data_IF_391948897041
#
_entry.id   IF_391948897041
#
_cell.length_a   1.000
_cell.length_b   1.000
_cell.length_c   1.000
_cell.angle_alpha   90.00
_cell.angle_beta   90.00
_cell.angle_gamma   90.00
#
_symmetry.space_group_name_H-M   'P 1'
#
loop_
_entity.id
_entity.type
_entity.pdbx_description
1 polymer ?
#
# COMPACT_ATOMS: atom_id res chain seq x y z
N UNK A 1 19.55 -17.19 2.11
CA UNK A 1 18.04 -17.80 2.09
C UNK A 1 17.69 -17.11 1.33
N UNK A 2 16.82 -17.47 0.20
CA UNK A 2 16.27 -16.15 -0.59
C UNK A 2 15.13 -16.02 0.21
N UNK A 3 14.92 -14.41 -0.01
CA UNK A 3 13.69 -14.08 -0.12
C UNK A 3 12.41 -14.76 -0.98
N UNK A 4 11.64 -15.18 -0.12
CA UNK A 4 10.27 -15.72 -1.08
C UNK A 4 9.82 -14.88 -1.27
N UNK A 5 9.32 -13.77 -2.43
CA UNK A 5 8.92 -13.29 -3.04
C UNK A 5 7.23 -13.52 -3.39
N UNK A 6 6.46 -12.60 -2.46
CA UNK A 6 5.46 -12.92 -2.10
C UNK A 6 4.64 -11.95 -3.54
N UNK A 7 4.80 -12.63 -4.59
CA UNK A 7 4.33 -12.06 -6.16
C UNK A 7 2.99 -12.74 -6.72
N UNK A 8 2.17 -12.31 -6.84
CA UNK A 8 1.06 -13.19 -7.86
C UNK A 8 0.86 -12.00 -9.02
N UNK A 9 0.88 -12.92 -9.96
CA UNK A 9 0.94 -12.59 -11.62
C UNK A 9 -0.60 -12.75 -12.00
N UNK A 10 -1.39 -11.75 -12.48
CA UNK A 10 -2.40 -11.46 -12.33
C UNK A 10 -2.70 -11.91 -14.50
N UNK A 11 -3.88 -12.76 -14.89
CA UNK A 11 -3.98 -12.62 -16.03
C UNK A 11 -3.31 -11.32 -17.56
N UNK A 12 -3.63 -10.48 -16.79
CA UNK A 12 -3.50 -9.16 -17.25
C UNK A 12 -1.70 -8.84 -17.40
N UNK A 13 -0.95 -9.63 -16.38
CA UNK A 13 0.60 -9.09 -16.75
C UNK A 13 0.52 -8.48 -15.42
N UNK A 14 -0.39 -7.54 -14.82
CA UNK A 14 -0.23 -6.68 -13.42
C UNK A 14 0.44 -8.03 -12.81
N UNK A 15 1.14 -7.26 -11.39
CA UNK A 15 2.05 -7.99 -10.30
C UNK A 15 0.96 -7.42 -8.58
N UNK A 16 0.71 -8.60 -8.02
CA UNK A 16 0.19 -7.96 -6.88
C UNK A 16 1.37 -8.28 -5.74
N UNK A 17 2.27 -7.34 -5.46
CA UNK A 17 3.33 -7.88 -4.35
C UNK A 17 3.11 -8.01 -2.61
N UNK A 18 3.32 -8.19 -1.86
CA UNK A 18 2.94 -8.50 -0.12
C UNK A 18 4.36 -7.77 -0.11
N UNK A 19 4.08 -6.49 1.09
CA UNK A 19 5.07 -6.04 1.32
C UNK A 19 5.47 -6.39 2.53
N UNK A 20 6.82 -7.15 3.35
CA UNK A 20 6.84 -7.88 4.44
C UNK A 20 8.00 -7.52 5.03
N UNK A 21 9.01 -6.41 4.69
CA UNK A 21 9.82 -5.75 5.42
C UNK A 21 9.81 -4.06 5.28
N UNK A 22 10.86 -3.74 6.16
CA UNK A 22 10.97 -2.33 6.54
C UNK A 22 11.34 -1.80 4.90
N UNK A 23 12.53 -2.21 4.32
CA UNK A 23 13.19 -2.07 3.48
C UNK A 23 12.06 -2.32 2.11
N UNK A 24 11.17 -2.99 2.12
CA UNK A 24 10.17 -2.82 1.14
C UNK A 24 8.84 -1.98 1.78
N UNK A 25 8.83 -1.76 2.53
CA UNK A 25 8.15 -0.39 3.09
C UNK A 25 8.53 0.63 2.19
N UNK A 26 9.56 1.09 2.37
CA UNK A 26 10.60 2.16 2.06
C UNK A 26 10.83 1.93 0.45
N UNK A 27 10.75 1.33 -0.15
CA UNK A 27 10.58 1.00 -1.70
C UNK A 27 9.43 1.26 -2.27
N UNK A 28 8.35 1.01 -1.29
CA UNK A 28 7.41 1.17 -2.06
C UNK A 28 6.68 2.98 -1.61
N UNK A 29 6.76 3.72 -0.59
CA UNK A 29 6.48 4.11 0.28
C UNK A 29 6.06 5.63 -1.06
N UNK A 30 7.29 6.16 -1.84
CA UNK A 30 6.71 7.14 -2.92
C UNK A 30 5.55 6.52 -4.27
N UNK A 31 5.71 5.53 -4.24
CA UNK A 31 4.72 5.23 -5.64
C UNK A 31 3.38 5.66 -4.85
N UNK A 32 2.86 4.37 -3.30
CA UNK A 32 1.94 4.39 -2.50
C UNK A 32 1.62 5.95 -2.16
N UNK A 33 2.62 6.92 -1.94
CA UNK A 33 2.11 8.14 -0.92
C UNK A 33 1.75 9.02 -2.29
N UNK A 34 2.29 8.45 -3.76
CA UNK A 34 1.78 9.26 -4.84
C UNK A 34 0.14 9.12 -4.99
N UNK A 35 -0.16 7.68 -5.40
CA UNK A 35 -1.87 6.99 -5.18
C UNK A 35 -2.50 7.88 -4.33
N UNK A 36 -2.18 7.35 -2.51
CA UNK A 36 -3.36 8.22 -1.26
C UNK A 36 -3.20 9.17 -2.01
N UNK A 37 -2.46 10.42 -2.14
CA UNK A 37 -2.35 11.59 -2.81
C UNK A 37 -3.37 12.20 -3.42
N UNK A 38 -3.29 11.41 -5.10
CA UNK A 38 -4.02 11.49 -6.19
C UNK A 38 -6.00 11.33 -5.22
N UNK A 39 -5.54 10.19 -4.90
CA UNK A 39 -7.10 9.30 -4.26
C UNK A 39 -7.42 10.58 -3.23
N UNK A 40 -6.78 11.48 -2.49
CA UNK A 40 -7.77 12.52 -1.40
C UNK A 40 -7.67 13.99 -2.30
N UNK A 41 -7.03 14.29 -3.09
CA UNK A 41 -6.77 15.53 -4.00
C UNK A 41 -7.24 15.85 -4.91
N UNK A 42 -7.46 14.50 -5.69
CA UNK A 42 -7.97 15.10 -7.03
C UNK A 42 -9.42 15.17 -6.93
N UNK A 43 -9.99 14.78 -5.95
CA UNK A 43 -11.54 14.67 -5.53
C UNK A 43 -12.03 14.85 -3.82
N UNK A 44 -11.83 15.89 -3.81
CA UNK A 44 -11.49 15.88 -1.95
C UNK A 44 -13.33 16.00 -1.48
N UNK A 45 -14.01 15.89 -2.66
CA UNK A 45 -15.40 15.93 -1.66
C UNK A 45 -15.94 14.55 -1.97
N UNK A 46 -15.38 13.30 -2.28
CA UNK A 46 -15.69 12.79 -2.26
C UNK A 46 -14.73 11.42 -1.80
N UNK A 47 -13.86 11.90 -1.26
CA UNK A 47 -12.70 11.12 -1.12
C UNK A 47 -13.15 11.14 0.86
N UNK A 48 -13.57 10.12 1.04
CA UNK A 48 -13.70 9.57 2.72
C UNK A 48 -12.20 8.90 3.48
N UNK A 49 -11.41 9.02 3.00
CA UNK A 49 -9.90 7.79 3.02
C UNK A 49 -9.85 8.43 4.63
N UNK A 50 -9.58 9.16 5.60
CA UNK A 50 -9.55 9.45 6.97
C UNK A 50 -8.23 10.14 6.79
N UNK A 51 -8.11 10.80 5.56
CA UNK A 51 -6.96 12.18 5.22
C UNK A 51 -7.85 13.51 4.94
N UNK A 52 -7.26 14.60 5.31
CA UNK A 52 -8.08 16.00 5.07
C UNK A 52 -7.06 16.22 3.72
N UNK A 53 -8.25 16.81 2.29
CA UNK A 53 -7.61 17.56 1.58
C UNK A 53 -6.85 18.96 1.96
N UNK A 54 -5.76 19.67 1.58
CA UNK A 54 -4.83 18.63 0.87
C UNK A 54 -3.86 18.14 1.62
N UNK A 55 -3.69 17.09 1.13
CA UNK A 55 -2.69 15.75 1.54
C UNK A 55 -1.28 16.57 0.79
N UNK A 56 -0.38 16.29 2.17
CA UNK A 56 1.25 16.28 1.40
C UNK A 56 1.66 15.51 1.33
N UNK A 57 2.70 15.01 0.17
CA UNK A 57 3.69 14.05 0.14
C UNK A 57 4.27 13.56 1.90
N UNK A 58 4.83 14.56 2.73
CA UNK A 58 5.78 14.39 3.60
C UNK A 58 4.04 13.63 4.36
N UNK A 59 2.91 13.47 4.72
CA UNK A 59 2.30 13.30 5.57
C UNK A 59 1.88 12.12 5.16
N UNK A 60 1.79 11.63 3.53
CA UNK A 60 1.27 10.85 3.28
C UNK A 60 2.62 9.22 3.00
N UNK A 61 3.43 10.00 2.95
CA UNK A 61 4.69 9.30 2.88
C UNK A 61 5.23 8.87 4.79
N UNK A 62 4.77 9.59 5.47
CA UNK A 62 4.69 9.32 7.15
C UNK A 62 3.69 8.42 7.74
N UNK A 63 2.43 8.43 6.76
CA UNK A 63 1.58 7.13 6.82
C UNK A 63 2.21 5.72 6.47
N UNK A 64 2.44 5.75 5.37
CA UNK A 64 2.94 4.50 5.30
C UNK A 64 4.14 4.21 5.77
N UNK A 65 5.33 4.51 6.13
CA UNK A 65 6.34 4.74 7.23
C UNK A 65 6.14 4.10 8.72
N UNK A 66 5.16 4.60 9.22
CA UNK A 66 4.80 4.23 10.44
C UNK A 66 4.16 2.96 10.76
N UNK A 67 3.62 2.45 9.33
CA UNK A 67 3.12 0.57 9.70
C UNK A 67 4.54 -0.06 9.19
N UNK A 68 5.65 0.10 9.46
CA UNK A 68 6.59 -0.55 9.29
C UNK A 68 6.99 -1.42 10.37
N UNK A 69 6.61 -1.11 11.46
CA UNK A 69 6.84 -2.05 12.84
C UNK A 69 5.20 -3.16 12.80
N UNK A 70 4.41 -2.68 11.75
CA UNK A 70 2.99 -3.87 12.09
C UNK A 70 3.00 -4.90 10.75
N UNK A 71 4.35 -4.15 9.70
CA UNK A 71 4.06 -5.11 8.71
C UNK A 71 5.38 -6.19 8.68
N UNK A 72 6.56 -5.08 9.59
CA UNK A 72 7.76 -6.39 9.94
C UNK A 72 8.14 -7.16 10.59
N UNK A 73 7.76 -7.84 11.40
CA UNK A 73 7.69 -8.86 12.09
C UNK A 73 7.63 -10.19 12.13
N UNK A 74 7.76 -10.85 13.43
CA UNK A 74 7.31 -12.73 13.36
C UNK A 74 5.58 -12.82 13.08
N UNK A 75 4.72 -11.19 13.94
CA UNK A 75 3.54 -11.35 13.84
C UNK A 75 2.84 -10.46 13.37
N UNK A 76 2.77 -9.73 12.21
CA UNK A 76 2.11 -9.07 10.99
C UNK A 76 0.76 -8.95 12.19
N UNK A 77 0.58 -7.19 12.30
CA UNK A 77 -0.80 -6.69 12.42
C UNK A 77 -1.49 -5.99 11.24
N UNK A 78 -0.45 -5.86 10.14
CA UNK A 78 -1.27 -5.43 8.70
C UNK A 78 -0.42 -5.98 7.80
N UNK A 79 -1.06 -6.74 7.03
CA UNK A 79 -0.63 -7.23 5.67
C UNK A 79 -1.10 -5.72 4.59
N UNK A 80 0.17 -5.34 3.67
CA UNK A 80 -0.23 -4.58 2.68
C UNK A 80 0.27 -5.03 1.46
N UNK A 81 -0.13 -5.11 0.61
CA UNK A 81 -0.23 -5.25 -0.73
C UNK A 81 0.09 -4.34 -1.72
N UNK A 82 0.70 -4.00 -2.83
CA UNK A 82 0.72 -3.31 -3.97
C UNK A 82 0.78 -3.95 -5.35
N UNK A 83 -0.87 -3.49 -6.24
CA UNK A 83 -0.76 -3.79 -7.47
C UNK A 83 0.03 -2.47 -8.07
N UNK A 84 1.08 -3.65 -8.83
CA UNK A 84 1.83 -2.67 -10.14
C UNK A 84 1.97 -3.62 -11.27
N UNK A 85 2.75 -2.68 -12.33
CA UNK A 85 2.87 -3.10 -13.52
C UNK A 85 4.72 -3.44 -14.16
N UNK A 86 5.49 -4.49 -13.62
CA UNK A 86 6.46 -5.17 -13.39
C UNK A 86 7.27 -4.56 -14.89
N UNK A 87 6.57 -4.49 -15.91
CA UNK A 87 7.21 -3.87 -17.35
C UNK A 87 7.06 -2.13 -17.58
N UNK A 88 6.58 -1.73 -16.19
CA UNK A 88 6.49 -0.16 -16.45
C UNK A 88 7.73 0.22 -15.36
N UNK A 89 8.19 -0.74 -14.57
CA UNK A 89 9.21 -1.05 -13.92
C UNK A 89 10.89 -0.30 -14.96
N UNK A 90 11.00 1.00 -14.90
CA UNK A 90 12.20 1.08 -16.07
C UNK A 90 11.73 2.15 -16.88
N UNK A 91 10.86 2.55 -17.05
CA UNK A 91 10.26 3.43 -17.69
C UNK A 91 10.55 4.98 -17.61
N UNK A 92 11.35 5.86 -17.96
CA UNK A 92 11.41 7.36 -17.64
C UNK A 92 10.19 8.12 -16.86
N UNK A 93 8.47 7.09 -17.48
CA UNK A 93 7.59 7.50 -16.91
C UNK A 93 7.28 6.10 -15.71
N UNK A 94 8.20 6.45 -14.17
CA UNK A 94 8.16 5.23 -13.73
C UNK A 94 6.70 5.32 -13.19
N UNK A 95 5.70 4.05 -13.66
CA UNK A 95 4.27 3.55 -13.03
C UNK A 95 4.33 2.63 -12.02
N UNK A 96 4.57 3.29 -10.37
CA UNK A 96 4.70 2.98 -9.54
C UNK A 96 3.52 2.03 -9.25
N UNK A 97 3.14 1.57 -7.66
CA UNK A 97 2.14 1.21 -7.71
C UNK A 97 0.74 1.78 -8.23
N UNK A 98 -0.08 0.85 -8.93
CA UNK A 98 -1.50 1.52 -9.46
C UNK A 98 -2.60 0.87 -8.02
N UNK A 99 -2.58 0.37 -7.82
CA UNK A 99 -3.57 0.17 -6.85
C UNK A 99 -2.69 -0.48 -5.52
N UNK A 100 -3.14 -0.14 -4.56
CA UNK A 100 -3.24 -1.49 -2.99
C UNK A 100 -4.08 -1.76 -1.74
N UNK A 101 -4.19 -2.63 -1.49
CA UNK A 101 -5.06 -2.99 -0.16
C UNK A 101 -4.23 -3.04 0.94
N UNK A 102 -5.01 -2.76 2.50
CA UNK A 102 -4.26 -3.36 3.52
C UNK A 102 -4.83 -4.62 3.77
N UNK A 103 -5.09 -5.16 4.82
CA UNK A 103 -5.67 -5.76 5.79
C UNK A 103 -5.73 -5.70 7.04
N UNK A 104 -5.84 -5.46 8.07
CA UNK A 104 -5.35 -4.78 9.54
C UNK A 104 -6.41 -5.90 10.60
N UNK A 105 -5.05 -6.77 10.76
CA UNK A 105 -6.03 -6.98 12.31
C UNK A 105 -5.94 -6.24 13.93
N UNK A 106 -7.49 -6.84 14.32
CA UNK A 106 -7.77 -5.90 15.59
C UNK A 106 -6.59 -6.59 16.65
N UNK A 107 -6.35 -5.75 17.37
CA UNK A 107 -5.48 -6.03 18.85
C UNK A 107 -6.52 -6.04 19.91
N UNK A 108 -7.40 -5.75 19.79
CA UNK A 108 -8.51 -6.50 20.98
C UNK A 108 -8.58 -8.08 20.83
N UNK A 109 -8.07 -8.88 21.73
CA UNK A 109 -8.54 -10.41 21.72
C UNK A 109 -9.56 -10.81 21.34
N UNK A 110 -10.71 -9.98 21.52
CA UNK A 110 -12.00 -10.67 21.29
C UNK A 110 -12.65 -10.11 19.61
N UNK A 111 -12.08 -9.96 19.04
CA UNK A 111 -11.44 -9.53 18.09
C UNK A 111 -10.56 -10.07 16.62
N UNK A 112 -9.90 -11.14 17.51
CA UNK A 112 -8.35 -11.54 16.58
C UNK A 112 -8.97 -12.57 15.40
N UNK A 113 -10.11 -12.75 15.02
CA UNK A 113 -11.01 -13.98 13.97
C UNK A 113 -11.51 -12.85 12.81
N UNK A 114 -11.30 -11.22 13.58
CA UNK A 114 -11.91 -10.48 12.64
C UNK A 114 -10.43 -9.63 11.70
N UNK A 115 -10.57 -9.46 10.47
CA UNK A 115 -9.82 -8.62 9.96
C UNK A 115 -10.40 -7.38 8.96
N UNK A 116 -9.82 -6.32 9.03
CA UNK A 116 -10.56 -4.83 8.33
C UNK A 116 -9.84 -4.73 6.88
N UNK A 117 -10.37 -5.02 5.91
CA UNK A 117 -9.89 -4.16 4.38
C UNK A 117 -9.87 -2.52 4.87
N UNK A 118 -8.96 -2.34 4.74
CA UNK A 118 -8.26 -0.85 4.41
C UNK A 118 -7.48 -0.19 3.33
N UNK A 119 -7.78 1.27 2.99
CA UNK A 119 -6.48 1.17 1.49
C UNK A 119 -7.14 0.92 0.76
N UNK A 120 -7.89 -0.22 0.34
CA UNK A 120 -8.13 -0.34 -1.14
C UNK A 120 -8.30 0.52 -2.32
N UNK A 121 -7.05 1.21 -2.07
CA UNK A 121 -6.81 2.18 -3.55
C UNK A 121 -6.38 2.07 -4.82
N UNK A 122 -6.92 2.27 -5.68
CA UNK A 122 -6.93 1.92 -7.48
C UNK A 122 -6.69 3.56 -7.65
N UNK A 123 -5.32 3.54 -8.34
CA UNK A 123 -5.61 5.13 -9.90
C UNK A 123 -6.44 5.32 -10.82
N UNK A 124 -7.16 6.06 -11.10
CA UNK A 124 -8.04 6.04 -11.95
C UNK A 124 -8.03 6.44 -13.48
N UNK A 125 -6.15 5.88 -13.95
CA UNK A 125 -6.45 6.39 -15.38
C UNK A 125 -5.51 4.88 -16.01
#
# INVERSE_FOLDING_TARGET
MGELSWDHILPSGLVISRVVSTQQVEHWTPSLSSLVKSCVNDDPQASSIEFRAPLSHDAASAYWKSLSKDIAGPQPMVFLFALHDPQAEGQAIKRGAIGTIQLGSNPKATHIHKTEVRKLLIRSD
#
